data_IF_459575323748
#
_entry.id   IF_459575323748
#
_cell.length_a   1.000
_cell.length_b   1.000
_cell.length_c   1.000
_cell.angle_alpha   90.00
_cell.angle_beta   90.00
_cell.angle_gamma   90.00
#
_symmetry.space_group_name_H-M   'P 1'
#
loop_
_entity.id
_entity.type
_entity.pdbx_description
1 polymer ?
#
# COMPACT_ATOMS: atom_id res chain seq x y z
N UNK A 1 17.97 -10.34 6.07
CA UNK A 1 17.33 -8.99 5.85
C UNK A 1 16.52 -9.28 5.54
N UNK A 2 14.88 -8.42 6.12
CA UNK A 2 13.59 -8.32 5.90
C UNK A 2 13.66 -8.92 4.55
N UNK A 3 12.77 -9.30 3.95
CA UNK A 3 12.17 -9.24 2.46
C UNK A 3 10.89 -9.03 2.36
N UNK A 4 10.19 -8.29 1.39
CA UNK A 4 8.73 -7.89 1.38
C UNK A 4 8.30 -8.59 -0.60
N UNK A 5 7.07 -8.89 -0.29
CA UNK A 5 6.00 -8.81 -1.46
C UNK A 5 5.53 -7.64 -1.89
N UNK A 6 5.84 -6.21 -2.64
CA UNK A 6 5.57 -5.36 -3.01
C UNK A 6 3.89 -5.30 -3.91
N UNK A 7 2.82 -5.54 -3.55
CA UNK A 7 1.92 -5.28 -4.45
C UNK A 7 0.98 -4.56 -4.80
N UNK A 8 1.51 -3.61 -5.92
CA UNK A 8 1.00 -2.81 -6.66
C UNK A 8 -0.55 -3.22 -7.16
N UNK A 9 -1.68 -2.09 -6.91
CA UNK A 9 -2.95 -2.85 -7.61
C UNK A 9 -2.86 -2.97 -9.03
N UNK A 10 -3.65 -4.39 -9.31
CA UNK A 10 -3.72 -5.07 -11.12
C UNK A 10 -4.94 -4.06 -11.70
N UNK A 11 -5.67 -2.91 -11.23
CA UNK A 11 -6.83 -2.45 -11.42
C UNK A 11 -6.49 -1.76 -12.92
N UNK A 12 -5.84 -1.80 -14.25
CA UNK A 12 -5.72 -1.57 -15.17
C UNK A 12 -7.02 -0.74 -15.77
N UNK A 13 -8.23 -0.67 -15.31
CA UNK A 13 -9.44 -0.04 -15.99
C UNK A 13 -9.95 1.25 -14.51
N UNK A 14 -9.55 0.90 -13.60
CA UNK A 14 -9.91 1.58 -12.26
C UNK A 14 -9.62 3.23 -12.33
N UNK A 15 -10.05 3.89 -13.09
CA UNK A 15 -9.74 5.55 -13.33
C UNK A 15 -10.04 6.51 -12.22
N UNK A 16 -8.78 7.34 -12.15
CA UNK A 16 -8.98 8.42 -11.22
C UNK A 16 -9.60 9.42 -11.56
N UNK A 17 -10.70 10.30 -11.15
CA UNK A 17 -10.99 11.05 -11.64
C UNK A 17 -10.39 12.39 -12.29
N UNK A 18 -9.23 12.64 -12.08
CA UNK A 18 -8.32 13.66 -13.17
C UNK A 18 -7.71 13.02 -13.89
N UNK A 19 -7.58 12.19 -14.43
CA UNK A 19 -6.83 10.81 -15.33
C UNK A 19 -6.01 9.86 -14.74
N UNK A 20 -5.68 9.14 -15.64
CA UNK A 20 -4.22 7.90 -15.20
C UNK A 20 -5.58 6.88 -14.44
N UNK A 21 -4.88 5.96 -14.05
CA UNK A 21 -5.40 4.27 -13.33
C UNK A 21 -5.04 4.28 -12.03
N UNK A 22 -5.41 3.56 -10.87
CA UNK A 22 -5.30 2.67 -10.00
C UNK A 22 -3.94 2.20 -9.95
N UNK A 23 -3.82 1.26 -11.21
CA UNK A 23 -2.29 0.62 -11.32
C UNK A 23 -1.26 1.50 -11.68
N UNK A 24 -1.70 2.74 -12.62
CA UNK A 24 -0.66 3.70 -13.04
C UNK A 24 -0.03 4.01 -11.79
N UNK A 25 -0.63 4.86 -10.91
CA UNK A 25 -0.75 5.66 -9.70
C UNK A 25 0.29 4.79 -8.28
N UNK A 26 -0.33 3.35 -8.15
CA UNK A 26 0.18 2.40 -7.58
C UNK A 26 1.93 1.64 -7.59
N UNK A 27 1.70 1.78 -9.08
CA UNK A 27 2.51 1.56 -9.72
C UNK A 27 3.98 2.75 -9.66
N UNK A 28 3.57 4.00 -9.67
CA UNK A 28 4.90 5.01 -9.57
C UNK A 28 4.89 5.10 -7.88
N UNK A 29 4.23 4.98 -7.74
CA UNK A 29 4.08 4.75 -5.81
C UNK A 29 5.11 3.51 -5.25
N UNK A 30 5.10 3.09 -6.06
CA UNK A 30 6.04 1.83 -5.66
C UNK A 30 7.62 1.73 -6.81
N UNK A 31 7.50 2.13 -7.43
CA UNK A 31 9.07 2.54 -7.89
C UNK A 31 8.92 4.02 -7.52
N UNK A 32 8.93 4.53 -6.81
CA UNK A 32 9.72 5.51 -5.60
C UNK A 32 9.69 4.99 -4.01
N UNK A 33 9.12 3.39 -3.92
CA UNK A 33 9.57 3.62 -2.89
C UNK A 33 10.79 2.45 -2.75
N UNK A 34 11.08 1.58 -4.20
CA UNK A 34 12.61 0.71 -4.25
C UNK A 34 13.92 1.62 -3.73
N UNK A 35 14.52 3.04 -4.44
CA UNK A 35 15.48 3.05 -3.33
C UNK A 35 15.57 2.90 -2.05
N UNK A 36 14.08 3.48 -1.35
CA UNK A 36 14.21 3.47 0.23
C UNK A 36 14.13 2.15 0.81
N UNK A 37 13.66 1.04 0.00
CA UNK A 37 13.78 -0.17 0.39
C UNK A 37 15.44 -0.67 0.30
N UNK A 38 15.92 -0.55 -0.52
CA UNK A 38 17.43 -1.15 -0.95
C UNK A 38 18.41 -0.48 -0.13
N UNK A 39 18.38 1.36 0.46
CA UNK A 39 19.29 1.91 1.01
C UNK A 39 18.91 1.18 2.90
N UNK A 40 17.65 0.95 3.14
CA UNK A 40 17.13 0.18 4.29
C UNK A 40 17.53 -1.12 4.87
N UNK A 41 17.90 -1.55 3.57
CA UNK A 41 18.34 -2.98 3.27
C UNK A 41 17.06 -3.80 3.45
N UNK A 42 15.88 -3.88 2.91
CA UNK A 42 14.84 -4.55 2.65
C UNK A 42 15.10 -4.82 1.48
N UNK A 43 14.76 -6.25 1.15
CA UNK A 43 14.69 -6.84 -0.15
C UNK A 43 13.68 -6.83 -0.41
N UNK A 44 13.31 -6.96 -1.79
CA UNK A 44 11.77 -7.10 -2.76
C UNK A 44 11.37 -7.55 -3.44
N UNK A 45 10.36 -8.31 -4.22
CA UNK A 45 10.15 -8.28 -5.29
C UNK A 45 8.82 -7.98 -5.25
N UNK A 46 8.33 -7.92 -6.48
CA UNK A 46 7.21 -6.94 -7.00
C UNK A 46 5.96 -7.88 -8.24
N UNK A 47 4.98 -7.57 -7.77
CA UNK A 47 4.27 -8.12 -8.70
C UNK A 47 4.42 -7.71 -10.47
N UNK A 48 4.27 -8.05 -11.64
CA UNK A 48 4.08 -7.40 -12.41
C UNK A 48 2.39 -6.80 -12.98
N UNK A 49 2.35 -5.65 -13.54
CA UNK A 49 1.20 -5.20 -14.02
C UNK A 49 0.18 -6.33 -14.92
N UNK A 50 0.93 -7.44 -15.89
CA UNK A 50 0.11 -8.42 -16.53
C UNK A 50 -0.20 -9.34 -15.75
N UNK A 51 0.12 -9.48 -14.45
CA UNK A 51 -0.38 -10.98 -13.76
C UNK A 51 -2.05 -10.15 -13.12
N UNK A 52 -2.64 -11.43 -13.10
CA UNK A 52 -3.72 -11.69 -12.23
C UNK A 52 -3.63 -11.30 -10.70
N UNK A 53 -4.55 -10.99 -10.21
CA UNK A 53 -4.48 -11.09 -8.21
C UNK A 53 -4.88 -12.71 -8.03
N UNK A 54 -4.74 -13.62 -8.73
CA UNK A 54 -4.69 -14.94 -8.45
C UNK A 54 -2.82 -15.20 -8.32
N UNK A 55 -2.09 -14.83 -9.87
CA UNK A 55 -0.96 -15.09 -9.62
C UNK A 55 -0.26 -14.19 -8.86
N UNK A 56 -0.24 -12.87 -8.39
CA UNK A 56 0.17 -11.93 -7.55
C UNK A 56 0.17 -13.08 -6.24
N UNK A 57 -0.93 -13.18 -5.78
CA UNK A 57 -0.40 -14.34 -4.54
C UNK A 57 0.00 -15.68 -4.48
N UNK A 58 -0.36 -16.41 -6.30
CA UNK A 58 0.68 -17.90 -6.06
C UNK A 58 1.67 -17.39 -6.01
N UNK A 59 2.52 -16.11 -6.86
CA UNK A 59 3.84 -15.47 -6.57
C UNK A 59 4.27 -15.69 -5.21
N UNK A 60 3.82 -14.83 -4.64
CA UNK A 60 3.96 -13.91 -3.05
C UNK A 60 4.31 -15.53 -2.32
N UNK A 61 2.93 -16.54 -2.51
CA UNK A 61 3.31 -17.67 -1.83
C UNK A 61 4.11 -18.38 -2.46
N UNK A 62 4.97 -18.36 -3.30
CA UNK A 62 5.98 -19.45 -3.42
C UNK A 62 7.51 -18.91 -3.06
N UNK A 63 7.05 -17.34 -2.59
CA UNK A 63 8.68 -17.02 -1.76
C UNK A 63 8.48 -16.80 -0.78
N UNK A 64 9.92 -16.77 0.07
CA UNK A 64 9.36 -16.58 1.39
C UNK A 64 9.74 -15.29 1.80
N UNK A 65 8.37 -14.77 2.08
CA UNK A 65 8.28 -13.28 3.16
C UNK A 65 7.91 -12.94 4.15
N UNK A 66 8.98 -11.92 4.89
CA UNK A 66 8.27 -11.46 6.23
C UNK A 66 7.21 -10.79 6.09
N UNK A 67 6.63 -10.09 5.10
CA UNK A 67 5.79 -8.71 4.97
C UNK A 67 5.10 -9.17 3.04
N UNK A 68 3.83 -8.90 3.22
CA UNK A 68 3.29 -8.66 1.87
C UNK A 68 2.99 -7.67 1.94
N UNK A 69 2.95 -6.24 1.17
CA UNK A 69 2.21 -4.96 1.13
C UNK A 69 2.13 -4.69 0.16
N UNK A 70 0.25 -4.59 -0.04
CA UNK A 70 -0.58 -4.20 -1.01
C UNK A 70 -0.53 -3.00 -1.22
N UNK A 71 -0.48 -2.49 -2.58
CA UNK A 71 -0.76 -1.03 -2.23
C UNK A 71 -2.32 -1.07 -3.21
N UNK A 72 -3.20 0.58 -2.71
CA UNK A 72 -4.09 0.49 -3.79
C UNK A 72 -4.60 2.14 -3.59
N UNK A 73 -5.28 2.25 -4.35
CA UNK A 73 -6.33 3.69 -3.99
C UNK A 73 -7.77 3.44 -4.23
N UNK A 74 -8.22 4.18 -2.97
CA UNK A 74 -9.81 3.85 -3.18
C UNK A 74 -10.41 4.59 -3.78
N UNK A 75 -12.34 3.58 -3.93
CA UNK A 75 -13.25 4.72 -4.77
C UNK A 75 -14.36 4.25 -4.00
N UNK A 76 -14.76 5.45 -3.74
CA UNK A 76 -16.49 5.25 -2.88
C UNK A 76 -17.68 4.35 -3.86
N UNK A 77 -18.54 3.70 -3.22
CA UNK A 77 -19.72 3.21 -3.42
C UNK A 77 -20.17 4.04 -4.41
N UNK A 78 -21.08 3.71 -5.58
CA UNK A 78 -21.78 4.75 -6.64
C UNK A 78 -22.24 6.07 -5.62
N UNK A 79 -23.09 5.66 -4.44
CA UNK A 79 -23.69 6.63 -4.42
C UNK A 79 -23.07 7.81 -3.28
N UNK A 80 -21.67 7.62 -3.02
CA UNK A 80 -21.07 8.56 -2.50
C UNK A 80 -19.67 8.86 -3.18
N UNK A 81 -19.69 8.56 -4.73
CA UNK A 81 -18.93 8.95 -5.46
C UNK A 81 -18.40 10.26 -5.53
N UNK A 82 -16.75 10.10 -5.39
CA UNK A 82 -16.23 11.73 -5.11
C UNK A 82 -16.84 12.09 -3.85
N UNK A 83 -17.38 12.17 -2.79
CA UNK A 83 -17.70 12.38 -1.53
C UNK A 83 -16.40 12.02 -0.58
N UNK A 84 -15.89 10.95 -0.52
CA UNK A 84 -15.01 9.94 1.02
C UNK A 84 -13.88 10.55 0.49
N UNK A 85 -13.11 10.65 1.62
CA UNK A 85 -11.49 11.10 1.75
C UNK A 85 -11.13 10.21 2.70
N UNK A 86 -9.74 10.01 2.72
CA UNK A 86 -8.90 9.96 3.65
C UNK A 86 -8.23 8.31 3.46
N UNK A 87 -7.08 7.98 4.02
CA UNK A 87 -6.24 6.48 4.05
C UNK A 87 -7.07 5.29 4.53
N UNK A 88 -6.82 4.35 4.24
CA UNK A 88 -7.78 3.06 4.63
C UNK A 88 -6.95 1.77 4.71
N UNK A 89 -6.30 1.76 6.03
CA UNK A 89 -5.25 0.21 6.15
C UNK A 89 -5.68 -1.00 6.21
N UNK A 90 -6.28 -1.87 5.65
CA UNK A 90 -6.86 -3.34 5.65
C UNK A 90 -5.46 -4.24 6.20
N UNK A 91 -6.29 -5.06 7.49
CA UNK A 91 -5.38 -6.21 7.70
C UNK A 91 -6.24 -7.61 7.47
N UNK A 92 -5.76 -8.61 7.63
CA UNK A 92 -6.61 -9.90 7.98
C UNK A 92 -7.20 -9.96 9.40
N UNK A 93 -8.39 -9.95 9.48
CA UNK A 93 -8.98 -9.89 11.06
C UNK A 93 -7.99 -10.57 12.51
N UNK A 94 -7.95 -11.61 11.70
CA UNK A 94 -6.96 -12.93 12.74
C UNK A 94 -5.52 -12.87 12.88
N UNK A 95 -4.94 -11.90 11.91
CA UNK A 95 -3.24 -11.83 11.43
C UNK A 95 -2.81 -10.67 12.36
N UNK A 96 -2.25 -11.35 13.46
CA UNK A 96 -1.94 -10.56 14.41
C UNK A 96 -0.63 -9.64 14.29
N UNK A 97 0.19 -10.24 12.87
CA UNK A 97 1.51 -9.51 12.48
C UNK A 97 1.21 -8.62 11.51
N UNK A 98 -0.23 -8.60 10.57
CA UNK A 98 -0.62 -7.91 9.64
C UNK A 98 -1.42 -7.11 10.48
N UNK A 99 -2.12 -7.53 11.33
CA UNK A 99 -2.55 -6.18 11.83
C UNK A 99 -1.15 -5.29 12.71
N UNK A 100 0.03 -5.60 13.28
CA UNK A 100 0.84 -5.01 13.61
C UNK A 100 1.35 -4.06 12.76
N UNK A 101 1.78 -4.59 11.31
CA UNK A 101 2.24 -3.99 10.14
C UNK A 101 0.98 -2.50 9.54
N UNK A 102 -0.61 -3.28 10.06
CA UNK A 102 -1.56 -2.32 9.58
C UNK A 102 -1.14 -0.96 10.35
N UNK A 103 -1.11 -0.95 11.52
CA UNK A 103 -1.80 -0.09 12.98
C UNK A 103 -0.22 0.49 12.60
N UNK A 104 1.36 0.19 12.05
CA UNK A 104 2.54 1.11 12.26
C UNK A 104 2.14 1.90 11.08
N UNK A 105 1.83 1.90 9.62
CA UNK A 105 1.44 1.98 8.63
C UNK A 105 0.93 3.29 9.09
N UNK A 106 -0.70 2.64 9.71
CA UNK A 106 -1.26 3.97 9.59
C UNK A 106 -1.18 4.86 10.63
N UNK A 107 -0.26 4.72 11.53
CA UNK A 107 -0.03 5.70 12.81
C UNK A 107 1.10 6.46 11.72
N UNK A 108 2.05 6.13 10.85
CA UNK A 108 3.04 6.81 10.30
C UNK A 108 2.06 8.05 9.56
N UNK A 109 1.58 7.23 8.86
CA UNK A 109 0.52 7.93 7.38
C UNK A 109 -0.12 8.75 7.82
N UNK A 110 -0.83 9.11 9.18
CA UNK A 110 -1.18 10.89 10.02
C UNK A 110 -0.44 11.69 9.44
N UNK A 111 0.50 11.42 10.10
CA UNK A 111 1.61 12.80 9.74
C UNK A 111 1.74 13.32 7.93
N UNK A 112 1.27 12.50 7.44
CA UNK A 112 1.84 12.98 5.57
C UNK A 112 0.17 13.03 5.09
N UNK A 113 -0.65 12.79 5.80
CA UNK A 113 -2.15 12.60 4.92
C UNK A 113 -2.65 14.14 5.42
N UNK A 114 -3.69 14.69 4.49
CA UNK A 114 -3.87 16.10 5.23
C UNK A 114 -4.64 16.08 6.16
N UNK A 115 -5.43 15.18 6.55
CA UNK A 115 -6.02 14.99 8.13
C UNK A 115 -6.12 13.57 8.36
N UNK A 116 -5.54 13.95 9.38
CA UNK A 116 -5.30 12.10 10.21
C UNK A 116 -5.96 11.88 10.96
N UNK A 117 -7.53 12.76 10.80
CA UNK A 117 -8.44 11.80 11.78
C UNK A 117 -9.12 10.70 10.62
N UNK A 118 -9.07 10.69 9.31
CA UNK A 118 -9.06 10.32 8.34
C UNK A 118 -8.41 9.23 7.70
N UNK A 119 -7.01 8.81 8.31
CA UNK A 119 -6.84 7.78 8.61
C UNK A 119 -6.81 6.49 9.59
N UNK A 120 -7.32 5.37 9.19
CA UNK A 120 -7.58 4.59 9.84
C UNK A 120 -7.14 2.93 9.52
N UNK A 121 -7.43 2.30 10.78
CA UNK A 121 -6.94 0.64 10.12
C UNK A 121 -8.68 -0.07 9.82
N UNK A 122 -8.72 -0.99 9.15
CA UNK A 122 -9.92 -1.80 9.09
C UNK A 122 -9.46 -2.93 9.25
N UNK A 123 -9.93 -3.80 10.31
CA UNK A 123 -10.12 -5.35 9.75
C UNK A 123 -11.18 -6.09 8.96
N UNK A 124 -10.12 -7.17 8.38
CA UNK A 124 -11.28 -7.13 7.01
C UNK A 124 -11.39 -9.40 6.92
N UNK A 125 -12.45 -9.44 6.73
CA UNK A 125 -12.29 -10.97 6.43
C UNK A 125 -12.79 -11.49 4.86
N UNK A 126 -13.05 -10.25 3.97
CA UNK A 126 -13.01 -10.65 2.60
C UNK A 126 -12.28 -10.21 1.31
N UNK A 127 -11.06 -9.26 1.75
CA UNK A 127 -10.19 -9.53 0.94
C UNK A 127 -9.42 -9.85 0.66
N UNK A 128 -9.20 -10.81 -0.89
CA UNK A 128 -9.05 -12.32 -1.10
C UNK A 128 -7.29 -12.32 -0.68
N UNK A 129 -6.69 -11.34 -1.41
CA UNK A 129 -5.09 -11.10 -0.98
C UNK A 129 -4.83 -11.06 -0.25
N UNK A 130 -5.18 -10.57 1.24
CA UNK A 130 -4.86 -10.61 2.71
C UNK A 130 -5.28 -11.96 3.24
N UNK A 131 -6.40 -12.30 3.12
CA UNK A 131 -6.72 -13.86 2.78
C UNK A 131 -6.02 -14.70 2.78
N UNK A 132 -5.35 -14.67 1.44
CA UNK A 132 -4.47 -15.66 1.03
C UNK A 132 -3.39 -16.15 0.90
N UNK A 133 -2.38 -14.91 1.29
CA UNK A 133 -0.99 -14.59 1.15
C UNK A 133 -0.77 -15.35 2.80
N UNK A 134 0.45 -16.26 2.44
CA UNK A 134 0.79 -16.78 4.10
C UNK A 134 1.68 -16.16 4.65
N UNK A 135 2.66 -14.87 3.83
CA UNK A 135 2.92 -13.93 4.97
C UNK A 135 1.74 -12.48 5.64
N UNK A 136 2.74 -12.56 6.85
CA UNK A 136 1.77 -11.68 6.74
C UNK A 136 1.35 -10.10 6.26
N UNK A 137 0.28 -9.68 6.01
CA UNK A 137 -0.24 -8.87 5.34
C UNK A 137 -0.65 -7.56 6.01
N UNK A 138 -0.75 -6.42 5.08
CA UNK A 138 -1.65 -5.46 5.23
C UNK A 138 -1.75 -4.69 3.25
N UNK A 139 -2.60 -4.15 2.97
CA UNK A 139 -3.37 -3.23 2.19
C UNK A 139 -3.92 -1.58 2.20
N UNK A 140 -2.79 -1.07 1.60
CA UNK A 140 -3.24 0.20 2.19
C UNK A 140 -4.06 0.78 0.79
N UNK A 141 -5.03 1.51 0.69
CA UNK A 141 -5.92 2.44 0.57
C UNK A 141 -5.30 3.78 0.33
N UNK A 142 -4.37 4.55 0.25
CA UNK A 142 -3.43 5.57 -0.22
C UNK A 142 -3.99 7.15 0.25
N UNK A 143 -5.54 6.65 -0.31
CA UNK A 143 -6.62 8.02 -0.72
C UNK A 143 -7.80 7.88 -1.76
N UNK A 144 -9.02 8.20 -1.67
CA UNK A 144 -9.66 8.43 -2.38
C UNK A 144 -9.52 8.96 -3.93
N UNK A 145 -9.56 8.08 -5.12
CA UNK A 145 -9.15 8.32 -6.60
C UNK A 145 -10.20 9.06 -7.03
N UNK A 146 -11.25 8.85 -6.58
CA UNK A 146 -12.77 9.24 -7.06
C UNK A 146 -13.16 10.35 -6.55
N UNK A 147 -12.63 11.08 -5.34
CA UNK A 147 -12.64 12.23 -5.04
C UNK A 147 -11.50 13.20 -5.51
N UNK A 148 -12.14 14.34 -6.15
CA UNK A 148 -11.07 15.64 -6.77
C UNK A 148 -9.46 15.61 -6.09
N UNK A 149 -10.08 16.06 -4.70
CA UNK A 149 -9.03 16.17 -3.54
C UNK A 149 -7.64 15.25 -3.55
N UNK A 150 -8.54 14.06 -3.21
CA UNK A 150 -7.52 13.13 -3.27
C UNK A 150 -6.90 12.49 -4.09
N UNK A 151 -7.45 12.65 -5.22
CA UNK A 151 -6.82 12.51 -6.59
C UNK A 151 -5.64 12.87 -7.09
N UNK A 152 -5.76 14.53 -6.60
CA UNK A 152 -5.13 15.26 -6.88
C UNK A 152 -3.51 14.88 -5.77
N UNK A 153 -3.54 15.12 -4.60
CA UNK A 153 -2.99 15.03 -3.71
C UNK A 153 -2.13 13.23 -3.36
N UNK A 154 -2.61 12.49 -3.97
CA UNK A 154 -2.00 11.35 -4.56
C UNK A 154 -0.77 11.41 -5.74
N UNK A 155 -1.32 12.48 -6.58
CA UNK A 155 -0.12 12.64 -8.12
C UNK A 155 0.98 13.65 -7.04
N UNK A 156 0.25 14.50 -6.68
CA UNK A 156 1.51 15.36 -5.78
C UNK A 156 2.70 15.00 -4.66
N UNK A 157 2.47 13.69 -4.27
CA UNK A 157 3.05 12.93 -2.86
C UNK A 157 3.24 11.82 -3.47
N UNK A 158 3.73 11.18 -4.37
CA UNK A 158 4.15 9.72 -4.80
C UNK A 158 5.54 9.93 -3.88
N UNK A 159 6.14 10.47 -4.05
CA UNK A 159 7.81 9.91 -3.11
C UNK A 159 7.44 10.02 -1.87
N UNK A 160 6.57 10.78 -1.27
CA UNK A 160 6.02 11.19 0.01
C UNK A 160 5.57 10.27 0.92
N UNK A 161 4.79 9.35 -0.09
CA UNK A 161 3.76 8.67 0.11
C UNK A 161 4.75 7.33 0.43
N UNK A 162 5.40 7.00 -0.91
CA UNK A 162 6.57 6.23 -1.03
C UNK A 162 7.47 5.88 0.59
N UNK A 163 8.31 7.09 0.74
CA UNK A 163 9.37 7.54 2.08
C UNK A 163 8.43 6.85 3.02
N UNK A 164 7.05 7.03 3.61
CA UNK A 164 6.80 7.13 4.65
C UNK A 164 6.24 5.24 5.06
N UNK A 165 5.63 4.85 3.51
CA UNK A 165 5.05 3.68 3.44
C UNK A 165 6.60 2.50 3.68
N UNK A 166 8.06 3.32 3.33
CA UNK A 166 9.47 2.26 3.64
C UNK A 166 9.70 2.46 5.09
N UNK A 167 9.28 3.90 6.03
CA UNK A 167 9.77 4.43 6.75
C UNK A 167 8.68 2.92 7.77
N UNK A 168 7.69 3.13 7.74
CA UNK A 168 6.72 2.05 8.42
C UNK A 168 6.84 0.65 8.87
N UNK A 169 7.48 0.28 7.44
CA UNK A 169 8.24 -1.01 7.00
C UNK A 169 9.24 -1.20 7.89
N UNK A 170 10.57 -0.54 8.22
CA UNK A 170 11.41 -0.46 8.80
C UNK A 170 10.93 -0.52 10.11
N UNK A 171 10.24 0.23 10.87
CA UNK A 171 9.43 0.38 11.98
C UNK A 171 9.22 -0.93 12.42
N UNK A 172 8.16 -1.57 11.31
CA UNK A 172 7.62 -2.94 11.82
C UNK A 172 9.21 -4.16 11.91
N UNK A 173 9.96 -4.00 10.88
CA UNK A 173 10.90 -4.82 10.95
C UNK A 173 11.88 -4.53 11.40
N UNK A 174 11.99 -3.15 13.09
CA UNK A 174 12.95 -3.27 13.99
C UNK A 174 14.60 -2.63 13.78
N UNK A 175 14.56 -2.36 12.21
CA UNK A 175 15.85 -1.60 11.73
C UNK A 175 15.88 -0.46 11.31
N UNK A 176 16.97 0.50 10.86
CA UNK A 176 16.90 1.86 10.76
C UNK A 176 16.40 2.15 9.66
N UNK A 177 15.79 3.31 9.64
CA UNK A 177 15.10 3.50 8.25
C UNK A 177 16.47 4.38 7.25
N UNK A 178 16.62 4.17 5.91
CA UNK A 178 17.68 5.26 5.90
C UNK A 178 17.60 6.01 4.11
N UNK A 179 17.22 6.99 3.86
CA UNK A 179 17.87 7.45 3.01
C UNK A 179 18.59 7.29 1.70
N UNK A 180 18.05 7.53 0.54
CA UNK A 180 18.65 6.67 -0.79
C UNK A 180 19.62 8.09 -1.07
N UNK A 181 21.02 7.17 -1.46
CA UNK A 181 21.88 8.45 -1.94
C UNK A 181 21.68 9.12 -3.29
N UNK A 182 21.72 10.80 -3.14
CA UNK A 182 21.45 11.30 -4.68
C UNK A 182 22.50 10.74 -5.58
#
# INVERSE_FOLDING_TARGET
MPRIYLSPSLQEYNQFVNGGTEEEYMNLIADAMEPYLIASGIEFTRNQPSQTLGEAIDDSNKGEYDFHLALHSNAASPSLAGQMQGADVYYWYDSKWGKAGAEIIAENYKDIYPDSNKVKTIPTSTLRELRRTYAPSALIEVAYHDNPTDAQWIKDNIDKIARNLVLSLTEYFGIPFVEPEA
#
